data_IF_575519274853
#
_entry.id   IF_575519274853
#
_cell.length_a   1.000
_cell.length_b   1.000
_cell.length_c   1.000
_cell.angle_alpha   90.00
_cell.angle_beta   90.00
_cell.angle_gamma   90.00
#
_symmetry.space_group_name_H-M   'P 1'
#
loop_
_entity.id
_entity.type
_entity.pdbx_description
1 polymer ?
#
# COMPACT_ATOMS: atom_id res chain seq x y z
N UNK A 1 18.33 29.11 -6.95
CA UNK A 1 17.88 28.88 -5.27
C UNK A 1 18.30 27.51 -5.66
N UNK A 2 19.68 27.35 -5.21
CA UNK A 2 20.28 25.95 -5.25
C UNK A 2 19.75 25.36 -3.98
N UNK A 3 18.89 23.80 -4.36
CA UNK A 3 18.57 22.88 -3.82
C UNK A 3 19.54 22.05 -3.03
N UNK A 4 19.63 22.35 -1.97
CA UNK A 4 20.47 21.68 -0.58
C UNK A 4 19.69 19.72 -0.75
N UNK A 5 20.56 19.27 -1.49
CA UNK A 5 20.56 17.57 -1.38
C UNK A 5 20.56 17.09 -2.60
N UNK A 6 20.24 15.85 -2.82
CA UNK A 6 20.73 14.96 -3.51
C UNK A 6 20.10 15.44 -5.30
N UNK A 7 19.02 15.70 -5.16
CA UNK A 7 18.23 16.38 -6.34
C UNK A 7 18.69 17.54 -7.21
N UNK A 8 19.10 17.52 -8.17
CA UNK A 8 20.20 18.53 -8.34
C UNK A 8 18.95 18.92 -9.82
N UNK A 9 18.75 17.89 -10.56
CA UNK A 9 17.67 18.19 -11.98
C UNK A 9 16.84 17.16 -11.96
N UNK A 10 16.46 17.26 -13.22
CA UNK A 10 14.98 16.72 -13.09
C UNK A 10 15.31 15.00 -13.54
N UNK A 11 16.68 14.73 -14.03
CA UNK A 11 17.42 13.52 -13.86
C UNK A 11 17.42 12.52 -12.98
N UNK A 12 17.78 13.31 -12.03
CA UNK A 12 17.64 12.96 -10.32
C UNK A 12 16.45 12.46 -9.97
N UNK A 13 15.41 12.78 -10.12
CA UNK A 13 13.86 13.10 -9.78
C UNK A 13 13.53 11.39 -10.89
N UNK A 14 13.70 11.37 -12.06
CA UNK A 14 13.47 10.16 -12.49
C UNK A 14 14.38 8.79 -12.21
N UNK A 15 15.53 9.33 -12.13
CA UNK A 15 15.89 7.81 -11.21
C UNK A 15 16.29 7.45 -10.29
N UNK A 16 15.61 8.17 -9.30
CA UNK A 16 14.88 8.06 -8.05
C UNK A 16 13.46 7.71 -8.28
N UNK A 17 12.34 7.91 -8.78
CA UNK A 17 11.23 7.53 -9.46
C UNK A 17 11.77 6.16 -9.87
N UNK A 18 12.40 6.00 -10.85
CA UNK A 18 12.92 4.23 -11.15
C UNK A 18 13.15 3.23 -10.24
N UNK A 19 14.15 3.61 -9.40
CA UNK A 19 14.77 2.91 -8.30
C UNK A 19 13.69 2.81 -7.30
N UNK A 20 12.21 3.49 -6.55
CA UNK A 20 11.34 3.45 -6.00
C UNK A 20 10.47 2.20 -6.75
N UNK A 21 9.86 2.49 -7.97
CA UNK A 21 9.17 1.53 -9.18
C UNK A 21 9.96 0.25 -9.28
N UNK A 22 11.00 -0.08 -9.15
CA UNK A 22 11.66 -1.45 -9.34
C UNK A 22 11.32 -1.84 -8.09
N UNK A 23 10.96 -1.53 -7.03
CA UNK A 23 10.99 -2.23 -5.67
C UNK A 23 9.51 -2.27 -5.03
N UNK A 24 8.43 -1.22 -6.02
CA UNK A 24 7.16 -1.65 -5.80
C UNK A 24 6.45 -2.88 -6.64
N UNK A 25 5.83 -3.68 -5.26
CA UNK A 25 4.84 -4.72 -6.35
C UNK A 25 3.66 -4.67 -6.89
N UNK A 26 3.16 -3.70 -6.82
CA UNK A 26 1.83 -3.32 -7.27
C UNK A 26 1.91 -1.69 -7.90
N UNK A 27 0.68 -1.44 -8.84
CA UNK A 27 0.69 -0.24 -9.58
C UNK A 27 0.17 0.41 -8.72
N UNK A 28 0.96 1.96 -8.65
CA UNK A 28 0.68 3.45 -7.76
C UNK A 28 0.22 4.59 -8.57
N UNK A 29 -0.37 5.25 -7.95
CA UNK A 29 -0.71 6.50 -8.48
C UNK A 29 0.35 7.71 -8.34
N UNK A 30 0.50 8.88 -8.83
CA UNK A 30 1.53 9.93 -8.68
C UNK A 30 1.14 10.24 -7.37
N UNK A 31 0.23 10.13 -6.90
CA UNK A 31 0.37 11.07 -4.96
C UNK A 31 1.10 9.58 -3.91
N UNK A 32 1.31 8.61 -4.86
CA UNK A 32 1.72 7.70 -3.47
C UNK A 32 3.57 7.20 -4.27
N UNK A 33 3.58 7.37 -5.85
CA UNK A 33 4.98 7.93 -6.33
C UNK A 33 5.74 8.84 -5.45
N UNK A 34 4.94 10.05 -5.44
CA UNK A 34 5.90 11.65 -5.69
C UNK A 34 5.75 11.08 -3.43
N UNK A 35 5.02 10.16 -2.34
CA UNK A 35 5.24 9.76 -0.90
C UNK A 35 6.49 8.85 -0.81
N UNK A 36 6.69 7.71 -1.53
CA UNK A 36 7.48 6.83 -1.75
C UNK A 36 9.08 7.75 -1.89
N UNK A 37 8.44 8.69 -3.09
CA UNK A 37 10.31 9.54 -3.44
C UNK A 37 10.62 10.28 -2.66
N UNK A 38 9.24 10.65 -1.67
CA UNK A 38 9.84 12.22 -1.01
C UNK A 38 11.04 12.00 0.18
N UNK A 39 12.06 12.74 -0.09
CA UNK A 39 12.96 12.78 0.54
C UNK A 39 13.35 14.59 1.16
N UNK A 40 12.92 14.58 2.40
CA UNK A 40 12.71 16.26 3.32
C UNK A 40 13.07 16.97 2.21
N UNK A 41 12.21 17.82 1.92
CA UNK A 41 11.55 19.11 0.92
C UNK A 41 12.76 19.36 -0.84
N UNK A 42 13.35 18.60 -1.10
CA UNK A 42 14.08 17.79 -2.06
C UNK A 42 13.24 17.79 -3.20
N UNK A 43 12.32 17.01 -3.25
CA UNK A 43 11.08 16.78 -4.31
C UNK A 43 10.27 17.87 -4.13
N UNK A 44 9.19 18.58 -5.12
CA UNK A 44 8.34 18.67 -4.99
C UNK A 44 7.22 17.79 -5.74
N UNK A 45 5.88 17.63 -5.51
CA UNK A 45 5.10 17.45 -6.67
C UNK A 45 4.88 17.42 -7.68
N UNK A 46 5.19 18.61 -7.69
CA UNK A 46 4.72 18.79 -9.33
C UNK A 46 6.04 18.13 -9.76
N UNK A 47 7.42 18.15 -9.85
CA UNK A 47 8.26 17.51 -10.63
C UNK A 47 8.29 15.85 -10.71
N UNK A 48 7.44 15.29 -9.62
CA UNK A 48 6.59 14.53 -10.15
C UNK A 48 5.81 14.21 -11.37
N UNK A 49 5.09 14.98 -10.96
CA UNK A 49 3.86 15.55 -12.35
C UNK A 49 4.37 15.49 -13.72
N UNK A 50 5.61 16.00 -13.50
CA UNK A 50 6.65 16.68 -15.34
C UNK A 50 6.94 15.51 -15.05
N UNK A 51 7.90 14.68 -14.48
CA UNK A 51 8.78 13.14 -14.70
C UNK A 51 7.63 12.15 -15.22
N UNK A 52 6.36 11.85 -14.69
CA UNK A 52 5.65 10.36 -15.00
C UNK A 52 4.92 10.72 -16.70
N UNK A 53 5.06 11.49 -17.09
CA UNK A 53 4.75 11.73 -18.61
C UNK A 53 5.42 11.24 -19.30
N UNK A 54 6.82 12.19 -18.97
CA UNK A 54 8.16 11.38 -19.80
C UNK A 54 8.20 10.65 -19.94
N UNK A 55 8.37 9.71 -18.72
CA UNK A 55 8.69 8.79 -18.47
C UNK A 55 8.08 7.23 -19.20
N UNK A 56 6.46 7.43 -19.30
CA UNK A 56 5.81 6.83 -20.09
C UNK A 56 6.34 7.07 -21.47
N UNK A 57 6.31 8.19 -22.01
CA UNK A 57 6.58 8.17 -23.40
C UNK A 57 8.04 7.57 -23.84
N UNK A 58 9.00 7.69 -22.91
CA UNK A 58 10.55 7.31 -23.08
C UNK A 58 10.32 5.47 -22.88
N UNK A 59 9.43 5.16 -22.18
CA UNK A 59 8.97 3.58 -22.14
C UNK A 59 9.34 3.03 -20.79
N UNK A 60 9.56 3.82 -19.89
CA UNK A 60 10.48 3.06 -18.76
C UNK A 60 9.34 3.10 -17.85
N UNK A 61 8.01 3.65 -18.19
CA UNK A 61 6.97 3.43 -17.04
C UNK A 61 6.05 3.42 -18.23
N UNK A 62 4.67 2.34 -17.90
CA UNK A 62 3.44 2.59 -18.53
C UNK A 62 2.48 2.82 -17.64
N UNK A 63 1.26 3.31 -18.33
CA UNK A 63 -0.10 3.88 -17.28
C UNK A 63 -0.66 2.40 -17.34
N UNK A 64 -1.31 2.31 -16.15
CA UNK A 64 -1.90 1.09 -15.86
C UNK A 64 -3.27 1.26 -15.96
N UNK A 65 -4.47 0.71 -15.78
CA UNK A 65 -6.03 1.32 -15.39
C UNK A 65 -5.69 2.02 -13.89
N UNK A 66 -6.94 2.50 -13.81
CA UNK A 66 -7.07 3.81 -12.88
C UNK A 66 -5.94 5.02 -12.51
N UNK A 67 -5.84 5.40 -13.81
CA UNK A 67 -4.24 6.58 -13.90
C UNK A 67 -3.46 5.88 -13.08
N UNK A 68 -2.82 4.61 -12.93
CA UNK A 68 -1.97 3.96 -11.90
C UNK A 68 -1.09 3.94 -13.01
N UNK A 69 0.51 3.51 -12.16
CA UNK A 69 1.32 3.27 -13.65
C UNK A 69 2.67 2.46 -12.85
N UNK A 70 2.93 1.13 -13.79
CA UNK A 70 3.63 0.18 -13.38
C UNK A 70 5.16 0.63 -14.49
N UNK A 71 6.07 -0.17 -13.68
CA UNK A 71 7.66 -0.24 -14.15
C UNK A 71 7.91 -1.27 -15.72
N UNK A 72 8.46 -0.42 -16.38
CA UNK A 72 8.60 -1.56 -18.16
C UNK A 72 10.02 -2.61 -17.22
N UNK A 73 10.09 -3.40 -18.59
CA UNK A 73 11.44 -3.78 -18.45
C UNK A 73 12.75 -2.86 -18.72
N UNK A 74 12.64 -2.56 -19.30
CA UNK A 74 13.34 -1.30 -19.52
C UNK A 74 13.70 0.00 -18.82
N UNK A 75 12.39 0.36 -17.78
CA UNK A 75 12.57 0.95 -16.76
C UNK A 75 13.37 -0.28 -15.73
N UNK A 76 13.04 -1.02 -15.42
CA UNK A 76 13.98 -1.78 -14.37
C UNK A 76 15.31 -1.92 -14.95
N UNK A 77 16.03 -2.40 -15.94
CA UNK A 77 17.34 -2.21 -16.70
C UNK A 77 17.58 -1.12 -16.63
N UNK A 78 17.43 0.03 -16.78
CA UNK A 78 18.13 1.42 -16.76
C UNK A 78 17.61 1.99 -15.44
N UNK A 79 16.92 1.23 -14.24
CA UNK A 79 16.79 1.94 -12.87
C UNK A 79 18.19 1.05 -12.35
N UNK A 80 18.41 -0.06 -12.68
CA UNK A 80 19.75 -0.88 -12.14
C UNK A 80 20.84 -0.73 -12.47
N UNK A 81 20.85 0.20 -13.45
CA UNK A 81 22.15 1.25 -13.84
C UNK A 81 22.93 2.10 -13.44
N UNK A 82 21.47 2.72 -12.83
CA UNK A 82 21.80 3.96 -12.41
C UNK A 82 21.44 4.33 -11.15
N UNK A 83 20.80 3.29 -10.34
CA UNK A 83 20.77 3.22 -8.41
C UNK A 83 22.18 3.73 -8.41
N UNK A 84 23.25 3.56 -8.17
CA UNK A 84 24.25 4.01 -7.60
C UNK A 84 24.31 5.33 -7.57
N UNK A 85 23.99 6.16 -8.43
CA UNK A 85 24.14 7.70 -8.64
C UNK A 85 23.28 8.28 -7.50
N UNK A 86 22.35 7.59 -6.46
CA UNK A 86 21.43 8.09 -5.91
C UNK A 86 22.06 7.68 -4.48
N UNK A 87 22.30 8.54 -3.73
CA UNK A 87 22.95 8.74 -2.29
C UNK A 87 22.96 7.71 -1.53
N UNK A 88 23.47 7.06 -0.53
CA UNK A 88 22.71 5.96 -0.07
C UNK A 88 21.80 6.03 0.69
N UNK A 89 21.95 6.99 1.66
CA UNK A 89 20.87 7.45 2.58
C UNK A 89 19.39 7.82 2.10
N UNK A 90 19.59 8.55 1.11
CA UNK A 90 18.36 8.60 0.10
C UNK A 90 17.43 6.98 -0.42
N UNK A 91 18.70 6.18 -0.48
CA UNK A 91 18.12 4.80 -1.09
C UNK A 91 18.05 3.99 0.10
N UNK A 92 18.28 3.99 1.35
CA UNK A 92 18.14 3.35 2.23
C UNK A 92 16.38 3.92 2.92
N UNK A 93 16.39 5.38 2.82
CA UNK A 93 15.44 6.06 3.02
C UNK A 93 13.90 4.89 2.09
N UNK A 94 14.21 5.54 0.74
CA UNK A 94 13.17 5.19 -0.42
C UNK A 94 12.89 3.36 0.00
N UNK A 95 13.57 2.40 0.18
CA UNK A 95 13.84 1.28 0.39
C UNK A 95 13.02 0.67 1.53
N UNK A 96 13.09 1.35 2.75
CA UNK A 96 12.68 1.42 3.76
C UNK A 96 10.68 1.87 3.82
N UNK A 97 10.21 2.85 2.90
CA UNK A 97 8.90 3.62 2.76
C UNK A 97 8.38 2.63 1.40
N UNK A 98 9.47 2.15 0.91
CA UNK A 98 8.65 0.46 0.24
C UNK A 98 8.18 -0.09 0.58
N UNK A 99 9.11 -0.81 1.21
CA UNK A 99 9.11 -2.13 2.19
C UNK A 99 7.74 -1.68 3.14
N UNK A 100 7.48 -0.63 3.64
CA UNK A 100 6.48 -0.45 4.29
C UNK A 100 4.72 -0.25 3.18
N UNK A 101 5.10 0.35 2.51
CA UNK A 101 4.33 0.66 1.45
C UNK A 101 3.80 -1.00 1.09
N UNK A 102 4.38 -1.48 0.51
CA UNK A 102 4.38 -3.59 -0.07
C UNK A 102 3.92 -4.44 1.22
N UNK A 103 3.71 -3.74 2.16
CA UNK A 103 3.40 -4.66 3.67
C UNK A 103 2.16 -4.73 3.55
N UNK A 104 1.68 -2.95 3.27
CA UNK A 104 0.38 -2.60 4.04
C UNK A 104 -0.86 -2.98 2.70
N UNK A 105 -0.34 -2.91 1.32
CA UNK A 105 -1.09 -2.88 0.75
C UNK A 105 -1.55 -4.84 0.85
N UNK A 106 -0.11 -5.30 1.01
CA UNK A 106 -0.50 -6.67 1.11
C UNK A 106 -1.15 -7.35 2.00
N UNK A 107 -0.89 -6.51 3.43
CA UNK A 107 -2.19 -6.70 4.29
C UNK A 107 -3.26 -6.42 4.34
N UNK A 108 -3.52 -5.01 3.15
CA UNK A 108 -4.92 -4.80 2.87
C UNK A 108 -5.73 -5.91 1.89
N UNK A 109 -5.24 -6.32 0.92
CA UNK A 109 -5.95 -7.56 0.07
C UNK A 109 -6.40 -8.96 0.67
N UNK A 110 -6.10 -9.03 2.45
CA UNK A 110 -6.00 -10.16 3.39
C UNK A 110 -7.59 -10.33 3.77
N UNK A 111 -8.00 -8.56 3.84
CA UNK A 111 -8.88 -7.92 4.44
C UNK A 111 -9.77 -7.67 3.52
N UNK A 112 -11.57 -8.71 3.31
CA UNK A 112 -12.37 -8.64 2.93
C UNK A 112 -13.41 -8.43 3.75
N UNK A 113 -14.10 -7.22 3.29
CA UNK A 113 -15.64 -6.80 3.92
C UNK A 113 -16.96 -6.89 2.51
N UNK A 114 -18.01 -7.62 2.87
CA UNK A 114 -19.35 -7.55 2.35
C UNK A 114 -20.60 -7.22 2.72
N UNK A 115 -21.19 -6.72 1.90
CA UNK A 115 -22.57 -5.55 2.63
C UNK A 115 -23.60 -6.42 2.12
N UNK A 116 -24.65 -6.98 2.97
CA UNK A 116 -25.68 -7.62 2.04
C UNK A 116 -26.67 -6.99 2.59
N UNK A 117 -27.89 -6.95 1.98
CA UNK A 117 -29.31 -6.26 2.56
C UNK A 117 -29.91 -6.98 2.62
N UNK A 118 -30.48 -7.27 3.55
CA UNK A 118 -31.84 -8.13 3.96
C UNK A 118 -33.21 -7.71 3.52
N UNK A 119 -34.16 -8.63 3.18
CA UNK A 119 -35.44 -8.40 3.33
C UNK A 119 -36.13 -7.57 4.38
N UNK A 120 -35.96 -7.83 6.00
CA UNK A 120 -36.16 -6.84 6.80
C UNK A 120 -35.66 -5.92 6.99
N UNK A 121 -34.97 -5.01 5.98
CA UNK A 121 -34.13 -4.10 6.07
C UNK A 121 -33.20 -3.61 6.62
N UNK A 122 -32.58 -4.58 7.08
CA UNK A 122 -31.40 -4.52 7.81
C UNK A 122 -30.08 -4.92 7.18
N UNK A 123 -28.89 -4.72 7.44
CA UNK A 123 -27.86 -5.32 6.41
C UNK A 123 -26.80 -6.79 7.46
N UNK A 124 -26.51 -7.67 6.52
CA UNK A 124 -25.40 -8.51 7.18
C UNK A 124 -23.62 -7.96 6.64
N UNK A 125 -23.33 -7.61 7.14
CA UNK A 125 -22.11 -7.43 6.87
C UNK A 125 -20.89 -8.26 7.27
N UNK A 126 -20.27 -8.93 5.99
CA UNK A 126 -19.55 -10.32 6.01
C UNK A 126 -17.68 -9.92 6.20
N UNK A 127 -16.95 -9.88 7.08
CA UNK A 127 -15.66 -9.23 7.29
C UNK A 127 -14.84 -10.72 7.02
N UNK A 128 -13.78 -10.91 6.28
CA UNK A 128 -12.87 -12.07 6.49
C UNK A 128 -11.41 -11.35 6.64
N UNK A 129 -10.54 -12.53 7.45
CA UNK A 129 -9.28 -11.95 7.10
C UNK A 129 -8.66 -13.41 7.15
N UNK A 130 -8.04 -13.38 5.94
CA UNK A 130 -6.95 -14.28 5.43
C UNK A 130 -5.70 -13.76 5.82
N UNK A 131 -4.80 -14.91 5.49
CA UNK A 131 -3.27 -14.84 5.21
C UNK A 131 -2.78 -15.64 3.67
N UNK A 132 -1.49 -15.72 3.61
CA UNK A 132 -0.90 -16.80 3.08
C UNK A 132 -1.21 -18.03 2.62
N UNK A 133 -1.83 -18.49 3.68
CA UNK A 133 -2.22 -20.20 3.64
C UNK A 133 -3.82 -20.24 3.40
N UNK A 134 -4.31 -19.12 3.72
CA UNK A 134 -6.51 -19.59 3.82
C UNK A 134 -6.89 -18.38 4.44
N UNK A 135 -8.05 -18.73 4.90
CA UNK A 135 -9.29 -18.20 5.99
C UNK A 135 -8.44 -17.99 7.10
N UNK A 136 -7.96 -16.99 7.98
CA UNK A 136 -8.00 -17.30 9.49
C UNK A 136 -9.04 -16.93 10.35
N UNK A 137 -10.07 -15.71 9.52
CA UNK A 137 -11.09 -15.81 10.35
C UNK A 137 -12.46 -14.84 9.18
N UNK A 138 -13.86 -15.81 9.77
CA UNK A 138 -14.81 -15.05 9.32
C UNK A 138 -15.85 -14.68 9.80
N UNK A 139 -16.43 -13.09 10.14
CA UNK A 139 -17.58 -12.95 11.09
C UNK A 139 -18.67 -12.48 10.41
N UNK A 140 -19.45 -13.33 10.67
CA UNK A 140 -20.80 -12.02 10.34
C UNK A 140 -21.18 -11.43 11.20
N UNK A 141 -21.79 -10.01 11.29
CA UNK A 141 -22.23 -9.24 12.22
C UNK A 141 -24.12 -8.65 11.23
N UNK A 142 -25.06 -8.40 12.21
CA UNK A 142 -25.98 -7.90 11.70
C UNK A 142 -25.71 -6.16 11.82
N UNK A 143 -26.06 -5.25 11.03
CA UNK A 143 -26.12 -4.05 10.94
C UNK A 143 -27.96 -3.41 10.83
N UNK A 144 -28.18 -2.59 11.85
CA UNK A 144 -29.78 -2.42 11.56
C UNK A 144 -29.99 -1.09 10.71
N UNK A 145 -28.97 -0.67 10.12
CA UNK A 145 -29.06 0.16 8.82
C UNK A 145 -27.43 0.44 7.95
N UNK A 146 -27.60 1.00 6.33
CA UNK A 146 -26.47 1.28 6.16
C UNK A 146 -25.67 1.65 6.54
N UNK A 147 -25.54 2.53 7.02
CA UNK A 147 -24.59 3.49 7.57
C UNK A 147 -23.47 2.79 8.71
N UNK A 148 -24.30 1.91 9.51
CA UNK A 148 -23.79 0.98 10.57
C UNK A 148 -23.03 -0.21 9.65
N UNK A 149 -23.31 -0.58 9.03
CA UNK A 149 -22.63 -1.29 8.03
C UNK A 149 -21.41 -0.96 7.51
N UNK A 150 -21.77 -0.09 6.58
CA UNK A 150 -20.56 0.94 6.08
C UNK A 150 -19.25 1.35 7.23
N UNK A 151 -19.95 1.58 8.33
CA UNK A 151 -18.77 1.97 9.97
C UNK A 151 -18.22 0.77 9.78
N UNK A 152 -18.80 -0.87 10.31
CA UNK A 152 -18.27 -1.78 10.42
C UNK A 152 -16.99 -2.22 9.41
N UNK A 153 -17.79 -2.59 8.35
CA UNK A 153 -16.69 -2.52 6.81
C UNK A 153 -15.48 -1.72 6.97
N UNK A 154 -15.38 -0.24 7.14
CA UNK A 154 -14.02 0.48 7.50
C UNK A 154 -13.49 -0.04 8.41
N UNK A 155 -13.94 -0.24 9.93
CA UNK A 155 -13.38 -0.47 10.44
C UNK A 155 -12.61 -1.52 10.99
N UNK A 156 -13.56 -2.44 10.50
CA UNK A 156 -12.80 -3.62 10.17
C UNK A 156 -11.65 -3.89 9.68
N UNK A 157 -11.24 -3.24 8.18
CA UNK A 157 -10.18 -3.15 7.24
C UNK A 157 -8.93 -2.75 7.96
N UNK A 158 -9.47 -1.60 9.07
CA UNK A 158 -8.15 -0.91 10.00
C UNK A 158 -7.89 -2.26 11.18
N UNK A 159 -8.56 -3.08 11.76
CA UNK A 159 -8.44 -3.57 12.78
C UNK A 159 -8.64 -5.00 12.92
N UNK A 160 -8.83 -5.65 11.45
CA UNK A 160 -8.62 -7.24 11.52
C UNK A 160 -7.74 -8.06 11.99
N UNK A 161 -6.45 -7.66 12.04
CA UNK A 161 -5.50 -8.38 12.99
C UNK A 161 -5.95 -8.52 14.79
N UNK A 162 -6.39 -7.16 14.66
CA UNK A 162 -6.61 -6.86 16.34
C UNK A 162 -7.73 -7.72 16.98
N UNK A 163 -9.19 -7.38 15.99
CA UNK A 163 -9.92 -8.37 16.28
C UNK A 163 -10.02 -9.81 16.49
N UNK A 164 -9.15 -10.67 15.76
CA UNK A 164 -8.50 -11.61 15.10
C UNK A 164 -7.78 -12.29 16.33
N UNK A 165 -6.85 -11.77 17.13
CA UNK A 165 -5.99 -11.41 18.15
C UNK A 165 -6.76 -11.23 19.71
N UNK A 166 -7.50 -10.67 19.66
CA UNK A 166 -8.55 -10.50 20.90
C UNK A 166 -9.32 -11.73 20.86
N UNK A 167 -10.42 -11.95 19.86
CA UNK A 167 -11.03 -13.50 20.01
C UNK A 167 -10.24 -14.47 20.51
N UNK A 168 -8.74 -14.90 19.63
CA UNK A 168 -7.99 -15.85 20.09
C UNK A 168 -7.55 -15.74 21.51
N UNK A 169 -7.26 -14.82 21.69
CA UNK A 169 -6.76 -14.63 23.38
C UNK A 169 -7.84 -14.80 24.37
N UNK A 170 -9.19 -14.26 24.11
CA UNK A 170 -10.16 -14.59 24.82
C UNK A 170 -10.81 -16.02 24.93
N UNK A 171 -10.16 -16.60 23.59
CA UNK A 171 -11.59 -17.79 23.84
C UNK A 171 -9.89 -19.34 24.02
N UNK A 172 -8.87 -18.47 24.41
CA UNK A 172 -7.80 -19.62 24.80
C UNK A 172 -7.33 -19.33 26.04
N UNK A 173 -7.55 -17.49 26.79
CA UNK A 173 -7.21 -17.98 28.07
C UNK A 173 -8.49 -18.38 29.20
N UNK A 174 -9.42 -19.19 28.66
CA UNK A 174 -10.24 -20.33 29.35
C UNK A 174 -9.98 -21.90 29.63
N UNK A 175 -8.74 -22.12 29.01
CA UNK A 175 -7.81 -23.08 29.29
C UNK A 175 -7.33 -23.81 30.03
N UNK A 176 -6.49 -22.44 30.48
CA UNK A 176 -5.45 -22.70 31.81
C UNK A 176 -6.43 -22.83 33.18
N UNK A 177 -7.65 -22.93 33.09
CA UNK A 177 -8.20 -23.29 34.35
C UNK A 177 -8.95 -24.33 34.81
N UNK A 178 -9.15 -25.08 33.69
CA UNK A 178 -9.72 -26.53 33.93
C UNK A 178 -8.67 -27.53 34.38
N UNK A 179 -7.32 -27.11 34.12
CA UNK A 179 -6.31 -28.36 34.22
C UNK A 179 -5.53 -28.06 35.61
N UNK A 180 -6.14 -27.33 36.47
CA UNK A 180 -5.04 -27.35 38.19
C UNK A 180 -6.42 -28.17 38.91
#
# INVERSE_FOLDING_TARGET
MQRLGFIHDMLDVKVLILFVMARVNYPVDTQQIYELCYQDDCLSYFDVCTALPEMVTSGHLKQAENECYEITEKGREDGATTENSIAYTVRQRAENAVARFNRQIRRSSFVKTQILPRENGDFSVIMSLDDEVGNLMTLELLAPNQRQAIRLSKLFEKKAEAVYNLTMAELLDDEDEADR
#
